data_IF_213471451256
#
_entry.id   IF_213471451256
#
_cell.length_a   1.000
_cell.length_b   1.000
_cell.length_c   1.000
_cell.angle_alpha   90.00
_cell.angle_beta   90.00
_cell.angle_gamma   90.00
#
_symmetry.space_group_name_H-M   'P 1'
#
loop_
_entity.id
_entity.type
_entity.pdbx_description
1 polymer ?
#
# COMPACT_ATOMS: atom_id res chain seq x y z
N UNK A 1 65.25 2.25 -31.70
CA UNK A 1 64.57 0.90 -31.55
C UNK A 1 62.95 1.12 -30.82
N UNK A 2 62.22 0.50 -31.70
CA UNK A 2 61.43 0.46 -31.76
C UNK A 2 60.76 -0.60 -30.50
N UNK A 3 59.95 -0.55 -29.35
CA UNK A 3 59.87 -1.49 -28.76
C UNK A 3 58.10 -1.84 -29.09
N UNK A 4 58.13 -3.22 -29.53
CA UNK A 4 56.34 -3.50 -30.13
C UNK A 4 55.61 -3.48 -29.31
N UNK A 5 54.21 -3.18 -29.04
CA UNK A 5 53.23 -2.96 -28.29
C UNK A 5 52.34 -4.28 -28.81
N UNK A 6 52.35 -5.46 -27.68
CA UNK A 6 51.66 -6.91 -27.62
C UNK A 6 50.44 -6.69 -27.27
N UNK A 7 49.01 -6.57 -27.65
CA UNK A 7 47.92 -6.10 -27.73
C UNK A 7 47.09 -7.67 -27.78
N UNK A 8 47.39 -7.74 -26.22
CA UNK A 8 46.17 -9.57 -26.13
C UNK A 8 44.59 -9.06 -26.42
N UNK A 9 44.06 -9.99 -27.35
CA UNK A 9 42.78 -9.56 -27.76
C UNK A 9 42.46 -11.06 -26.55
N UNK A 10 41.49 -10.04 -25.70
CA UNK A 10 40.82 -10.93 -24.48
C UNK A 10 39.34 -11.75 -25.34
N UNK A 11 39.34 -12.54 -25.76
CA UNK A 11 37.77 -13.30 -26.18
C UNK A 11 36.73 -13.68 -24.94
N UNK A 12 35.98 -12.61 -25.30
CA UNK A 12 34.82 -12.77 -24.05
C UNK A 12 33.86 -13.91 -24.72
N UNK A 13 33.76 -15.09 -24.11
CA UNK A 13 32.69 -16.16 -24.28
C UNK A 13 31.44 -15.79 -23.07
N UNK A 14 30.25 -14.98 -23.88
CA UNK A 14 29.57 -14.99 -23.55
C UNK A 14 28.19 -16.67 -23.49
N UNK A 15 28.35 -16.94 -22.45
CA UNK A 15 27.52 -18.32 -21.91
C UNK A 15 26.17 -17.60 -21.74
N UNK A 16 25.33 -17.80 -22.76
CA UNK A 16 23.89 -17.76 -22.89
C UNK A 16 23.50 -19.17 -22.21
N UNK A 17 22.18 -19.19 -21.22
CA UNK A 17 21.90 -20.59 -20.46
C UNK A 17 21.36 -20.23 -18.93
N UNK A 18 20.25 -20.53 -18.92
CA UNK A 18 19.42 -20.74 -19.97
C UNK A 18 17.62 -20.41 -18.87
N UNK A 19 16.68 -19.51 -19.65
CA UNK A 19 15.54 -19.17 -19.36
C UNK A 19 14.53 -20.49 -19.06
N UNK A 20 13.96 -20.80 -17.67
CA UNK A 20 13.50 -21.20 -17.27
C UNK A 20 12.23 -21.23 -16.94
N UNK A 21 11.10 -21.21 -18.52
CA UNK A 21 10.26 -20.77 -18.52
C UNK A 21 9.21 -22.15 -17.79
N UNK A 22 8.70 -21.67 -16.87
CA UNK A 22 7.46 -22.32 -16.62
C UNK A 22 6.41 -22.04 -17.28
N UNK A 23 6.21 -22.55 -18.49
CA UNK A 23 4.77 -22.37 -18.95
C UNK A 23 4.04 -23.52 -18.97
N UNK A 24 3.00 -23.32 -17.99
CA UNK A 24 1.92 -24.23 -18.45
C UNK A 24 0.44 -23.39 -18.78
N UNK A 25 0.52 -24.26 -20.17
CA UNK A 25 -0.72 -23.52 -21.10
C UNK A 25 -1.80 -24.38 -20.57
N UNK A 26 -2.95 -23.99 -19.53
CA UNK A 26 -4.18 -24.22 -19.74
C UNK A 26 -4.88 -23.50 -20.51
N UNK A 27 -5.90 -24.47 -21.26
CA UNK A 27 -7.08 -23.44 -21.87
C UNK A 27 -8.14 -23.48 -21.14
N UNK A 28 -8.94 -22.54 -20.45
CA UNK A 28 -10.04 -22.46 -19.54
C UNK A 28 -11.03 -21.33 -21.04
N UNK A 29 -12.24 -21.99 -21.07
CA UNK A 29 -13.33 -21.41 -21.97
C UNK A 29 -14.26 -20.51 -21.66
N UNK A 30 -14.57 -19.28 -22.57
CA UNK A 30 -15.06 -18.38 -22.13
C UNK A 30 -16.23 -18.78 -21.98
N UNK A 31 -17.25 -18.55 -20.38
CA UNK A 31 -18.46 -18.95 -20.41
C UNK A 31 -18.99 -17.50 -19.94
N UNK A 32 -20.13 -16.90 -21.06
CA UNK A 32 -20.57 -15.95 -21.18
C UNK A 32 -21.16 -15.68 -20.04
N UNK A 33 -21.52 -14.39 -19.91
CA UNK A 33 -23.14 -13.48 -18.74
C UNK A 33 -22.33 -13.12 -17.76
N UNK A 34 -22.79 -11.57 -17.35
CA UNK A 34 -23.68 -11.06 -17.98
C UNK A 34 -23.77 -9.30 -17.85
N UNK A 35 -24.15 -8.97 -18.97
CA UNK A 35 -23.83 -6.78 -18.77
C UNK A 35 -25.26 -6.26 -18.23
N UNK A 36 -24.89 -5.29 -17.15
CA UNK A 36 -25.63 -4.87 -16.53
C UNK A 36 -25.20 -3.03 -16.96
N UNK A 37 -26.14 -2.83 -18.13
CA UNK A 37 -26.47 -1.57 -18.18
C UNK A 37 -25.38 -0.17 -17.48
N UNK A 38 -25.44 0.56 -18.50
CA UNK A 38 -24.99 1.74 -18.17
C UNK A 38 -25.87 2.83 -18.27
N UNK A 39 -26.07 3.93 -17.08
CA UNK A 39 -27.17 4.98 -17.67
C UNK A 39 -26.23 6.14 -17.58
N UNK A 40 -26.48 6.64 -18.82
CA UNK A 40 -26.06 8.26 -18.92
C UNK A 40 -27.11 8.76 -19.14
N UNK A 41 -27.04 10.04 -18.64
CA UNK A 41 -28.10 10.74 -18.55
C UNK A 41 -27.16 12.52 -18.71
N UNK A 42 -26.90 12.91 -19.85
CA UNK A 42 -27.45 14.25 -20.46
C UNK A 42 -27.83 15.10 -19.77
N UNK A 43 -27.80 16.04 -19.13
CA UNK A 43 -28.99 17.26 -19.32
C UNK A 43 -28.08 18.68 -19.05
N UNK A 44 -27.69 19.18 -20.32
CA UNK A 44 -27.31 20.56 -20.08
C UNK A 44 -28.47 21.08 -20.09
N UNK A 45 -28.14 22.24 -19.09
CA UNK A 45 -28.56 24.10 -19.51
C UNK A 45 -27.79 24.88 -18.04
N UNK A 46 -27.47 25.97 -19.26
CA UNK A 46 -27.23 27.39 -18.93
C UNK A 46 -26.85 27.87 -17.58
N UNK A 47 -25.29 28.54 -17.64
CA UNK A 47 -25.00 29.67 -16.76
C UNK A 47 -25.93 30.64 -15.71
N UNK A 48 -25.59 30.87 -14.96
CA UNK A 48 -26.36 32.26 -14.60
C UNK A 48 -25.56 32.77 -13.22
N UNK A 49 -24.29 33.29 -13.68
CA UNK A 49 -23.54 34.44 -12.38
C UNK A 49 -24.85 34.49 -11.20
N UNK A 50 -24.31 34.51 -10.25
CA UNK A 50 -24.59 34.93 -8.64
C UNK A 50 -23.40 34.70 -7.61
N UNK A 51 -23.06 35.62 -6.81
CA UNK A 51 -22.32 35.89 -6.27
C UNK A 51 -23.27 35.76 -4.90
N UNK A 52 -22.77 35.03 -3.81
CA UNK A 52 -23.38 34.78 -2.78
C UNK A 52 -22.41 34.25 -1.76
N UNK A 53 -22.41 34.33 -0.27
CA UNK A 53 -21.59 34.16 0.65
C UNK A 53 -20.84 33.05 0.81
N UNK A 54 -19.35 32.85 1.39
CA UNK A 54 -18.63 31.35 1.96
C UNK A 54 -19.93 31.24 2.72
N UNK A 55 -20.43 30.01 2.48
CA UNK A 55 -21.00 29.03 3.56
C UNK A 55 -20.09 28.44 4.06
N UNK A 56 -19.99 28.20 5.39
CA UNK A 56 -19.38 26.92 6.28
C UNK A 56 -19.85 25.96 5.94
N UNK A 57 -18.79 25.15 4.67
CA UNK A 57 -19.04 23.78 4.59
C UNK A 57 -18.80 23.12 5.58
N UNK A 58 -19.36 22.56 7.19
CA UNK A 58 -19.15 21.42 7.62
C UNK A 58 -18.96 20.10 6.82
N UNK A 59 -17.99 20.10 6.53
CA UNK A 59 -17.39 18.84 5.63
C UNK A 59 -18.37 17.81 6.74
N UNK A 60 -18.98 17.17 6.96
CA UNK A 60 -19.47 16.09 7.18
C UNK A 60 -18.38 14.91 6.61
N UNK A 61 -17.08 14.75 7.73
CA UNK A 61 -16.45 13.29 7.73
C UNK A 61 -16.61 12.22 8.39
N UNK A 62 -17.33 11.34 7.82
CA UNK A 62 -17.89 10.21 8.97
C UNK A 62 -16.79 9.75 8.96
N UNK A 63 -16.16 9.53 10.44
CA UNK A 63 -15.11 8.34 10.99
C UNK A 63 -15.59 6.79 10.52
N UNK A 64 -14.22 6.14 10.36
CA UNK A 64 -14.72 4.62 10.76
C UNK A 64 -15.20 4.33 11.63
N UNK A 65 -16.74 3.67 11.09
CA UNK A 65 -17.54 3.06 12.64
C UNK A 65 -17.33 2.05 13.27
N UNK A 66 -16.54 0.92 12.56
CA UNK A 66 -15.78 -0.12 13.47
C UNK A 66 -15.03 0.48 14.29
N UNK A 67 -14.10 1.36 14.19
CA UNK A 67 -13.13 1.86 15.30
C UNK A 67 -13.76 3.25 15.98
N UNK A 68 -15.01 3.64 15.74
CA UNK A 68 -15.49 3.69 17.04
C UNK A 68 -16.11 3.66 18.18
N UNK A 69 -16.40 2.11 17.42
CA UNK A 69 -16.84 1.27 18.28
C UNK A 69 -16.02 0.55 19.26
N UNK A 70 -15.09 0.50 18.59
CA UNK A 70 -13.74 -0.46 19.40
C UNK A 70 -13.10 0.52 20.13
N UNK A 71 -12.61 1.91 20.07
CA UNK A 71 -12.01 2.55 20.40
C UNK A 71 -12.40 4.01 20.59
N UNK A 72 -13.21 4.28 21.79
CA UNK A 72 -14.21 5.42 22.28
C UNK A 72 -12.96 6.65 22.73
N UNK A 73 -11.80 6.59 23.30
CA UNK A 73 -11.18 7.65 23.89
C UNK A 73 -9.44 7.53 23.13
N UNK A 74 -9.39 7.85 21.51
CA UNK A 74 -8.80 8.13 21.20
C UNK A 74 -7.93 9.76 21.17
N UNK A 75 -6.49 9.71 20.87
CA UNK A 75 -6.58 11.34 20.98
C UNK A 75 -6.70 12.05 19.42
N UNK A 76 -7.23 13.06 19.79
CA UNK A 76 -7.59 13.80 18.27
C UNK A 76 -6.17 14.60 17.87
N UNK A 77 -5.49 14.48 16.47
CA UNK A 77 -4.10 15.24 16.34
C UNK A 77 -4.38 15.91 15.01
N UNK A 78 -3.81 16.83 14.83
CA UNK A 78 -3.60 17.69 13.29
C UNK A 78 -3.38 16.65 12.21
N UNK A 79 -3.94 16.79 11.49
CA UNK A 79 -4.27 15.94 10.61
C UNK A 79 -2.82 15.48 9.80
N UNK A 80 -2.30 16.70 9.17
CA UNK A 80 -0.88 16.35 8.93
C UNK A 80 0.46 15.93 9.66
N UNK A 81 0.31 16.29 10.72
CA UNK A 81 1.05 15.86 12.16
C UNK A 81 0.71 14.31 12.45
N UNK A 82 -0.10 14.03 12.37
CA UNK A 82 -1.12 12.32 12.68
C UNK A 82 -0.16 11.75 10.84
N UNK A 83 -0.51 12.01 9.75
CA UNK A 83 -0.40 11.19 8.63
C UNK A 83 0.98 11.24 8.53
N UNK A 84 2.32 12.15 9.33
CA UNK A 84 3.61 12.31 8.97
C UNK A 84 3.78 11.01 10.03
N UNK A 85 3.80 11.27 10.77
CA UNK A 85 4.04 10.45 11.87
C UNK A 85 3.54 9.02 11.83
N UNK A 86 2.69 8.50 11.15
CA UNK A 86 2.09 7.54 10.93
C UNK A 86 2.92 6.86 9.70
N UNK A 87 3.29 7.39 8.38
CA UNK A 87 4.13 7.37 7.38
C UNK A 87 5.56 7.07 8.11
N UNK A 88 6.06 8.17 8.90
CA UNK A 88 7.69 7.78 9.52
C UNK A 88 7.52 6.44 10.59
N UNK A 89 6.35 5.73 11.30
CA UNK A 89 6.73 5.01 12.05
C UNK A 89 6.68 3.15 11.19
N UNK A 90 5.48 3.77 10.39
CA UNK A 90 5.44 2.38 9.50
C UNK A 90 6.67 2.34 8.14
N UNK A 91 7.62 3.22 7.91
CA UNK A 91 9.00 3.47 7.45
C UNK A 91 9.94 2.87 7.89
N UNK A 92 10.08 2.84 9.31
CA UNK A 92 11.15 2.75 10.41
C UNK A 92 10.62 0.84 10.96
N UNK A 93 8.97 0.68 10.52
CA UNK A 93 9.05 -0.79 10.47
C UNK A 93 9.54 -1.44 9.42
N UNK A 94 8.95 -0.77 8.44
CA UNK A 94 10.34 -1.57 6.68
C UNK A 94 11.55 -1.67 6.84
N UNK A 95 12.13 -0.41 7.25
CA UNK A 95 13.41 -0.80 7.55
C UNK A 95 14.25 -1.58 8.93
N UNK A 96 13.25 -1.69 9.72
CA UNK A 96 13.64 -2.47 11.07
C UNK A 96 14.57 -3.67 10.31
N UNK A 97 16.06 -3.30 11.39
CA UNK A 97 17.37 -4.22 11.13
C UNK A 97 17.73 -5.07 12.00
N UNK A 98 16.44 -5.34 13.04
CA UNK A 98 16.60 -6.32 14.15
C UNK A 98 17.23 -7.63 14.10
N UNK A 99 17.02 -8.29 12.60
CA UNK A 99 17.12 -9.77 12.25
C UNK A 99 17.97 -9.92 10.81
N UNK A 100 18.35 -8.49 10.57
CA UNK A 100 18.91 -8.31 9.11
C UNK A 100 20.32 -8.99 9.16
N UNK A 101 20.81 -9.57 8.22
CA UNK A 101 22.27 -10.59 8.03
C UNK A 101 22.94 -9.52 7.22
N UNK A 102 24.52 -9.08 7.49
CA UNK A 102 25.68 -8.52 6.87
C UNK A 102 26.52 -9.10 6.74
N UNK A 103 27.03 -10.39 5.79
CA UNK A 103 28.10 -10.96 5.37
C UNK A 103 29.19 -10.20 5.87
N UNK A 104 30.49 -10.30 6.52
CA UNK A 104 31.44 -10.07 6.90
C UNK A 104 32.80 -9.67 5.45
N UNK A 105 32.03 -10.46 4.52
CA UNK A 105 33.20 -10.53 3.70
C UNK A 105 32.69 -9.25 2.49
N UNK A 106 31.81 -9.34 2.22
CA UNK A 106 31.19 -8.63 1.11
C UNK A 106 30.43 -7.56 1.16
N UNK A 107 30.07 -7.14 2.78
CA UNK A 107 29.31 -6.07 2.87
C UNK A 107 27.82 -6.06 2.66
N UNK A 108 27.70 -7.18 1.47
CA UNK A 108 26.31 -7.41 1.25
C UNK A 108 25.08 -7.31 2.61
N UNK A 109 23.76 -7.14 2.63
CA UNK A 109 22.88 -7.06 3.70
C UNK A 109 21.72 -8.11 3.23
N UNK A 110 21.99 -9.48 3.34
CA UNK A 110 20.21 -9.81 3.71
C UNK A 110 19.35 -9.20 4.50
N UNK A 111 18.31 -8.49 3.77
CA UNK A 111 17.18 -8.31 4.58
C UNK A 111 16.14 -9.37 5.38
N UNK A 112 16.30 -9.34 6.11
CA UNK A 112 15.53 -10.43 7.28
C UNK A 112 14.37 -10.09 8.22
N UNK A 113 13.24 -10.30 8.46
CA UNK A 113 12.64 -10.26 9.42
C UNK A 113 11.16 -10.47 9.00
N UNK A 114 10.16 -10.32 10.60
CA UNK A 114 8.76 -10.33 10.52
C UNK A 114 8.00 -9.55 9.83
N UNK A 115 8.50 -8.50 9.27
CA UNK A 115 8.04 -7.34 8.69
C UNK A 115 6.79 -7.10 8.57
N UNK A 116 5.76 -7.69 7.66
CA UNK A 116 4.70 -7.45 8.02
C UNK A 116 3.99 -7.43 9.61
N UNK A 117 4.52 -8.43 10.82
CA UNK A 117 3.97 -8.07 11.80
C UNK A 117 4.02 -7.12 12.28
N UNK A 118 5.43 -6.11 12.03
CA UNK A 118 5.65 -4.75 12.85
C UNK A 118 5.18 -4.20 12.08
N UNK A 119 4.69 -3.67 11.43
CA UNK A 119 3.87 -2.98 10.48
C UNK A 119 2.51 -3.29 10.69
N UNK A 120 2.05 -4.17 11.31
CA UNK A 120 0.87 -4.57 12.06
C UNK A 120 0.56 -4.17 13.56
N UNK A 121 1.81 -4.18 14.28
CA UNK A 121 1.99 -3.34 15.03
C UNK A 121 1.62 -1.86 15.39
N UNK A 122 2.69 -1.47 14.62
CA UNK A 122 2.28 0.58 14.04
C UNK A 122 0.63 0.46 13.59
N UNK A 123 0.47 0.12 12.87
CA UNK A 123 -1.22 0.33 12.76
C UNK A 123 -2.19 -0.06 13.36
N UNK A 124 -2.47 -0.77 14.32
CA UNK A 124 -2.57 -1.15 15.42
C UNK A 124 -2.86 -0.04 16.50
N UNK A 125 -1.48 -0.21 17.22
CA UNK A 125 -1.35 0.68 17.96
C UNK A 125 -1.91 2.58 17.37
N UNK A 126 -1.28 2.62 16.53
CA UNK A 126 -1.56 4.42 15.76
C UNK A 126 -3.24 4.09 16.17
N UNK A 127 -3.93 3.19 14.94
CA UNK A 127 -5.77 3.59 15.19
C UNK A 127 -6.13 3.92 16.54
N UNK A 128 -5.77 2.41 17.33
CA UNK A 128 -6.16 2.63 18.88
C UNK A 128 -5.80 3.23 19.24
N UNK A 129 -4.98 4.48 19.58
CA UNK A 129 -4.86 5.74 20.39
C UNK A 129 -4.63 7.13 20.02
N UNK A 130 -4.86 7.41 18.92
CA UNK A 130 -5.01 8.09 18.44
C UNK A 130 -6.15 8.57 16.47
N UNK A 131 -6.83 9.65 16.28
CA UNK A 131 -6.90 9.90 15.01
C UNK A 131 -6.82 11.19 14.42
N UNK A 132 -6.84 11.21 12.97
CA UNK A 132 -6.72 12.91 13.01
C UNK A 132 -7.69 13.12 12.98
N UNK A 133 -7.75 15.16 13.34
CA UNK A 133 -8.74 16.33 13.12
C UNK A 133 -9.40 15.53 11.16
N UNK A 134 -10.75 16.01 11.40
CA UNK A 134 -11.49 16.15 9.82
C UNK A 134 -10.70 16.72 9.15
N UNK A 135 -10.75 16.33 7.72
CA UNK A 135 -10.06 16.98 7.00
C UNK A 135 -10.76 16.39 5.08
N UNK A 136 -10.53 17.69 4.53
CA UNK A 136 -10.69 17.16 2.59
C UNK A 136 -9.81 16.33 1.68
N UNK A 137 -8.34 17.07 2.35
CA UNK A 137 -7.36 16.54 1.31
C UNK A 137 -6.16 16.99 2.61
N UNK A 138 -4.74 16.39 2.82
CA UNK A 138 -3.36 17.00 3.28
C UNK A 138 -2.20 16.83 2.90
N UNK A 139 -1.47 17.69 2.12
CA UNK A 139 -0.48 16.96 1.03
C UNK A 139 0.73 16.42 2.24
N UNK A 140 1.06 15.34 1.77
CA UNK A 140 2.03 14.45 2.74
C UNK A 140 3.37 13.92 1.71
N UNK A 141 4.46 15.74 1.67
CA UNK A 141 5.50 15.18 0.91
C UNK A 141 5.01 15.50 -0.16
N UNK A 142 4.73 14.64 -1.34
CA UNK A 142 4.67 14.48 -2.74
C UNK A 142 3.55 14.08 -3.31
N UNK A 143 2.65 13.64 -1.75
CA UNK A 143 1.35 12.69 -2.07
C UNK A 143 -0.07 13.55 -1.10
N UNK A 144 -0.99 13.66 -2.46
CA UNK A 144 -2.46 14.23 -1.54
C UNK A 144 -3.49 13.10 -0.83
N UNK A 145 -2.88 13.48 0.28
CA UNK A 145 -3.92 12.50 1.37
C UNK A 145 -5.33 12.83 1.47
N UNK A 146 -6.34 12.28 0.60
CA UNK A 146 -8.07 12.50 0.83
C UNK A 146 -8.29 11.74 2.14
N UNK A 147 -9.35 12.40 2.51
CA UNK A 147 -10.09 11.49 4.06
C UNK A 147 -10.47 10.36 4.25
N UNK A 148 -11.30 10.09 3.04
CA UNK A 148 -11.71 8.85 2.66
C UNK A 148 -10.36 7.30 2.74
N UNK A 149 -9.42 7.94 1.93
CA UNK A 149 -7.95 7.30 1.70
C UNK A 149 -7.91 6.75 3.60
N UNK A 150 -7.95 7.37 4.18
CA UNK A 150 -7.60 7.59 5.90
C UNK A 150 -8.57 6.73 6.12
N UNK A 151 -10.00 6.79 5.94
CA UNK A 151 -10.90 6.03 6.41
C UNK A 151 -11.44 4.38 5.86
N UNK A 152 -10.71 4.61 4.82
CA UNK A 152 -10.48 3.15 4.50
C UNK A 152 -9.29 2.20 5.24
N UNK A 153 -8.29 3.18 5.40
CA UNK A 153 -6.93 2.58 5.97
C UNK A 153 -7.79 1.91 7.28
N UNK A 154 -7.92 3.07 8.40
CA UNK A 154 -8.40 2.89 9.67
C UNK A 154 -9.63 1.87 9.94
N UNK A 155 -10.88 1.77 8.55
CA UNK A 155 -11.87 1.01 8.78
C UNK A 155 -11.07 -0.58 8.38
N UNK A 156 -10.62 -0.87 7.59
CA UNK A 156 -9.51 -2.23 7.68
C UNK A 156 -8.27 -2.04 8.56
N UNK A 157 -7.54 -1.32 9.77
CA UNK A 157 -7.60 -2.03 10.71
C UNK A 157 -8.47 -2.46 11.70
N UNK A 158 -9.67 -1.76 11.86
CA UNK A 158 -10.50 -2.18 12.64
C UNK A 158 -11.23 -3.76 12.44
N UNK A 159 -11.45 -3.61 11.22
CA UNK A 159 -11.89 -4.90 10.92
C UNK A 159 -11.35 -6.13 10.74
N UNK A 160 -9.77 -5.95 10.54
CA UNK A 160 -9.09 -7.32 10.72
C UNK A 160 -8.67 -7.23 12.27
N UNK A 161 -8.53 -6.68 13.05
CA UNK A 161 -8.91 -7.02 14.78
C UNK A 161 -10.15 -7.77 14.85
N UNK A 162 -11.50 -7.11 14.28
CA UNK A 162 -12.42 -8.35 14.91
C UNK A 162 -12.59 -9.22 13.86
N UNK A 163 -11.77 -9.89 12.68
CA UNK A 163 -11.56 -11.14 11.90
C UNK A 163 -12.77 -10.74 10.65
N UNK A 164 -12.74 -9.53 9.91
CA UNK A 164 -14.27 -9.10 8.69
C UNK A 164 -13.11 -8.85 7.71
N UNK A 165 -12.06 -8.39 7.95
CA UNK A 165 -10.90 -8.73 7.13
C UNK A 165 -9.06 -8.98 7.38
N UNK A 166 -8.35 -8.87 6.79
CA UNK A 166 -6.83 -9.51 6.86
C UNK A 166 -6.23 -8.21 7.10
N UNK A 167 -5.06 -8.66 7.86
CA UNK A 167 -3.91 -7.74 7.72
C UNK A 167 -2.90 -7.64 6.95
N UNK A 168 -3.47 -8.48 6.14
CA UNK A 168 -2.57 -7.81 4.16
C UNK A 168 -3.58 -6.72 3.63
N UNK A 169 -4.96 -7.17 4.15
CA UNK A 169 -5.63 -6.00 3.32
C UNK A 169 -5.14 -4.54 4.13
N UNK A 170 -5.00 -4.34 5.21
CA UNK A 170 -4.33 -3.12 6.04
C UNK A 170 -2.81 -2.53 5.57
N UNK A 171 -1.80 -3.43 5.10
CA UNK A 171 -1.21 -3.78 4.34
C UNK A 171 -1.12 -2.90 3.00
N UNK A 172 -1.55 -2.97 2.23
CA UNK A 172 -2.14 -2.71 1.26
C UNK A 172 -3.02 -1.28 1.04
N UNK A 173 -3.99 -1.00 2.36
CA UNK A 173 -4.52 0.09 2.08
C UNK A 173 -3.37 0.83 2.67
N UNK A 174 -2.41 1.29 3.24
CA UNK A 174 -1.27 1.93 4.14
C UNK A 174 -0.34 2.18 3.14
N UNK A 175 -0.02 1.36 1.79
CA UNK A 175 0.82 1.27 0.96
C UNK A 175 0.28 2.10 -0.10
N UNK A 176 -1.18 2.31 -0.24
CA UNK A 176 -2.13 3.04 -0.66
C UNK A 176 -2.00 4.33 -0.81
N UNK A 177 -2.24 4.67 0.65
CA UNK A 177 -2.43 6.24 1.57
C UNK A 177 -0.96 6.99 1.25
N UNK A 178 0.08 6.20 0.94
CA UNK A 178 1.27 6.55 0.99
C UNK A 178 2.14 6.50 -0.28
N UNK A 179 1.25 6.24 -1.29
CA UNK A 179 1.91 5.47 -2.73
C UNK A 179 2.86 4.76 -2.83
N UNK A 180 3.39 4.47 -1.43
CA UNK A 180 4.43 3.28 -1.52
C UNK A 180 4.44 2.14 -2.63
N UNK A 181 5.38 2.12 -3.74
CA UNK A 181 5.87 1.45 -4.35
C UNK A 181 4.70 0.61 -5.30
N UNK A 182 3.31 1.39 -5.12
CA UNK A 182 2.10 1.04 -5.98
C UNK A 182 2.31 0.99 -7.37
N UNK A 183 3.43 1.35 -7.75
CA UNK A 183 3.35 0.84 -9.30
C UNK A 183 4.52 -0.07 -9.99
N UNK A 184 4.77 -0.79 -8.48
CA UNK A 184 5.71 -1.74 -8.42
C UNK A 184 4.50 -3.14 -9.22
N UNK A 185 5.14 -4.12 -10.30
CA UNK A 185 4.15 -5.00 -10.29
C UNK A 185 4.35 -6.02 -9.52
N UNK A 186 5.39 -6.27 -8.73
CA UNK A 186 5.04 -7.28 -7.70
C UNK A 186 4.33 -6.97 -6.25
N UNK A 187 3.49 -5.21 -6.36
CA UNK A 187 2.70 -4.65 -5.42
C UNK A 187 1.69 -5.71 -5.16
N UNK A 188 1.72 -5.81 -3.78
CA UNK A 188 0.27 -7.01 -3.24
C UNK A 188 -1.25 -6.67 -4.04
N UNK A 189 -1.13 -5.70 -4.13
CA UNK A 189 -2.81 -5.08 -4.40
C UNK A 189 -2.89 -5.53 -5.84
N UNK A 190 -1.71 -5.58 -6.86
CA UNK A 190 -2.41 -6.70 -8.05
C UNK A 190 -1.88 -7.46 -8.35
N UNK A 191 -2.02 -8.87 -7.26
CA UNK A 191 -2.49 -10.13 -7.08
C UNK A 191 -3.58 -10.35 -6.02
N UNK A 192 -4.29 -11.46 -6.57
CA UNK A 192 -5.12 -11.75 -5.74
C UNK A 192 -4.55 -12.79 -4.43
N UNK A 193 -5.03 -12.84 -3.28
CA UNK A 193 -5.02 -13.63 -2.47
C UNK A 193 -4.42 -14.95 -2.70
N UNK A 194 -3.73 -15.83 -2.27
CA UNK A 194 -3.27 -16.65 -1.89
C UNK A 194 -4.57 -17.62 -1.47
N UNK A 195 -5.16 -18.83 -1.78
CA UNK A 195 -6.24 -19.30 -1.44
C UNK A 195 -5.77 -20.00 -0.49
N UNK A 196 -6.23 -19.93 1.00
CA UNK A 196 -5.48 -20.88 2.30
C UNK A 196 -6.11 -22.41 1.42
N UNK A 197 -4.70 -22.72 1.63
CA UNK A 197 -5.21 -24.74 1.26
C UNK A 197 -5.18 -25.03 2.47
N UNK A 198 -5.81 -25.74 3.04
CA UNK A 198 -6.21 -26.30 4.45
C UNK A 198 -5.07 -27.65 4.47
N UNK A 199 -3.52 -27.14 4.74
CA UNK A 199 -2.47 -28.40 4.51
C UNK A 199 -2.84 -29.24 5.46
N UNK A 200 -3.97 -30.30 6.29
CA UNK A 200 -4.43 -30.37 7.21
C UNK A 200 -3.35 -31.52 8.33
N UNK A 201 -3.72 -31.86 9.49
CA UNK A 201 -2.38 -32.93 9.64
C UNK A 201 -3.04 -34.26 9.46
N UNK A 202 -2.58 -35.07 8.67
CA UNK A 202 -2.31 -36.53 8.83
C UNK A 202 -2.44 -37.21 10.37
#
# INVERSE_FOLDING_TARGET
>A
MVKRVVTSIITVVVLMGSLVACGGTDKYESGTGQQIASNVLDSESTADDSESPAANVETETSESTTCANLFKDREVMPAREYLLNLKQRGLEAYENSTYWYTDPNTGNTAINGPRAYWLWQVFYSDVSTSVPEPFKSVNVEDTDILWEDYVAFSQAVCDAEIGVSTRRQTQILFDKLFEYRTDWPGHASKWEPFPYIETGAE
#
